data_IF_596060211171
#
_entry.id   IF_596060211171
#
_cell.length_a   1.000
_cell.length_b   1.000
_cell.length_c   1.000
_cell.angle_alpha   90.00
_cell.angle_beta   90.00
_cell.angle_gamma   90.00
#
_symmetry.space_group_name_H-M   'P 1'
#
loop_
_entity.id
_entity.type
_entity.pdbx_description
1 polymer ?
#
# COMPACT_ATOMS: atom_id res chain seq x y z
N UNK A 1 -0.07 -2.94 -18.30
CA UNK A 1 -1.28 -1.83 -18.22
C UNK A 1 -0.49 -0.30 -18.69
N UNK A 2 -1.77 0.20 -19.19
CA UNK A 2 -1.52 1.85 -19.00
C UNK A 2 -2.14 2.44 -18.14
N UNK A 3 -1.55 3.86 -18.39
CA UNK A 3 -2.62 4.73 -17.45
C UNK A 3 -2.88 5.68 -18.42
N UNK A 4 -4.02 5.90 -19.05
CA UNK A 4 -4.67 6.82 -19.81
C UNK A 4 -5.67 7.81 -19.01
N UNK A 5 -4.97 9.59 -19.46
CA UNK A 5 -5.97 10.20 -18.82
C UNK A 5 -6.77 11.26 -19.86
N UNK A 6 -8.01 10.87 -19.74
CA UNK A 6 -9.38 11.04 -20.72
C UNK A 6 -9.07 12.85 -20.65
N UNK A 7 -9.33 13.20 -22.14
CA UNK A 7 -9.21 14.79 -22.46
C UNK A 7 -10.83 15.32 -23.14
N UNK A 8 -11.04 16.26 -23.22
CA UNK A 8 -12.44 16.82 -24.05
C UNK A 8 -11.97 16.54 -24.68
N UNK A 9 -13.74 15.55 -25.17
CA UNK A 9 -14.41 15.30 -26.42
C UNK A 9 -13.86 13.28 -26.41
N UNK A 10 -12.92 12.67 -25.68
CA UNK A 10 -12.68 10.99 -25.84
C UNK A 10 -13.56 10.21 -25.92
N UNK A 11 -13.67 9.34 -26.56
CA UNK A 11 -14.92 8.14 -26.04
C UNK A 11 -14.12 7.28 -25.74
N UNK A 12 -14.77 6.02 -25.23
CA UNK A 12 -14.14 5.24 -24.72
C UNK A 12 -13.94 4.12 -25.96
N UNK A 13 -14.68 4.31 -26.96
CA UNK A 13 -14.89 3.71 -28.13
C UNK A 13 -13.12 4.18 -28.80
N UNK A 14 -13.10 5.67 -29.13
CA UNK A 14 -11.38 6.14 -29.75
C UNK A 14 -11.01 5.66 -28.94
N UNK A 15 -10.35 5.66 -27.39
CA UNK A 15 -9.64 5.04 -26.30
C UNK A 15 -9.10 3.80 -27.26
N UNK A 16 -10.35 2.84 -27.07
CA UNK A 16 -10.23 1.33 -27.17
C UNK A 16 -9.51 1.13 -28.85
N UNK A 17 -9.87 2.11 -30.13
CA UNK A 17 -9.14 2.13 -31.04
C UNK A 17 -7.40 2.69 -30.98
N UNK A 18 -7.48 4.49 -30.15
CA UNK A 18 -5.83 4.48 -29.86
C UNK A 18 -5.06 3.28 -29.66
N UNK A 19 -5.55 2.50 -28.22
CA UNK A 19 -4.77 1.56 -28.09
C UNK A 19 -5.05 -0.18 -28.43
N UNK A 20 -5.65 -0.13 -29.56
CA UNK A 20 -5.59 -1.55 -29.88
C UNK A 20 -6.48 -2.49 -29.02
N UNK A 21 -7.63 -1.65 -28.06
CA UNK A 21 -7.91 -3.22 -27.60
C UNK A 21 -9.75 -2.62 -27.44
N UNK A 22 -10.29 -2.97 -26.60
CA UNK A 22 -12.12 -3.18 -27.08
C UNK A 22 -12.60 -2.00 -25.38
N UNK A 23 -13.58 -1.44 -26.07
CA UNK A 23 -14.10 -0.30 -24.93
C UNK A 23 -14.62 -1.87 -23.61
N UNK A 24 -14.68 -3.15 -23.78
CA UNK A 24 -15.18 -3.94 -22.87
C UNK A 24 -14.03 -4.02 -21.73
N UNK A 25 -12.94 -4.45 -22.48
CA UNK A 25 -11.61 -4.55 -21.76
C UNK A 25 -11.49 -3.52 -20.79
N UNK A 26 -11.67 -2.43 -21.50
CA UNK A 26 -11.27 -0.64 -20.96
C UNK A 26 -12.47 -0.81 -19.52
N UNK A 27 -13.80 -1.29 -20.13
CA UNK A 27 -14.65 -1.00 -18.89
C UNK A 27 -14.54 -2.32 -17.66
N UNK A 28 -14.22 -3.71 -18.11
CA UNK A 28 -13.66 -4.45 -17.30
C UNK A 28 -13.06 -4.30 -16.03
N UNK A 29 -11.34 -3.25 -16.81
CA UNK A 29 -10.47 -3.46 -16.27
C UNK A 29 -10.77 -1.96 -15.03
N UNK A 30 -11.62 -1.04 -15.89
CA UNK A 30 -11.87 -0.12 -14.72
C UNK A 30 -13.07 -0.27 -13.61
N UNK A 31 -13.40 -1.22 -13.57
CA UNK A 31 -14.94 -1.18 -13.51
C UNK A 31 -16.02 -0.42 -13.77
N UNK A 32 -16.17 0.22 -14.83
CA UNK A 32 -16.86 1.20 -15.50
C UNK A 32 -18.00 0.07 -15.84
N UNK A 33 -19.70 0.84 -15.46
CA UNK A 33 -20.84 0.33 -16.02
C UNK A 33 -20.94 0.37 -17.71
N UNK A 34 -21.71 -0.35 -18.26
CA UNK A 34 -21.77 -0.25 -19.52
C UNK A 34 -22.14 1.13 -19.75
N UNK A 35 -21.55 2.11 -21.27
CA UNK A 35 -22.49 3.41 -21.47
C UNK A 35 -21.96 3.62 -20.30
N UNK A 36 -20.70 4.44 -19.35
CA UNK A 36 -20.66 4.80 -18.33
C UNK A 36 -20.04 6.23 -18.86
N UNK A 37 -20.14 7.67 -18.63
CA UNK A 37 -19.58 8.70 -19.07
C UNK A 37 -18.59 8.80 -18.67
N UNK A 38 -17.01 8.75 -19.43
CA UNK A 38 -15.54 9.51 -18.70
C UNK A 38 -15.93 10.99 -18.54
N UNK A 39 -14.97 11.67 -18.14
CA UNK A 39 -14.92 12.49 -17.75
C UNK A 39 -13.46 13.18 -18.10
N UNK A 40 -12.97 14.76 -18.53
CA UNK A 40 -11.53 14.69 -18.54
C UNK A 40 -11.34 14.99 -17.22
N UNK A 41 -10.05 14.36 -17.59
CA UNK A 41 -9.26 14.22 -16.05
C UNK A 41 -9.32 13.21 -15.55
N UNK A 42 -10.30 12.01 -15.95
CA UNK A 42 -10.31 10.66 -15.35
C UNK A 42 -9.28 9.65 -15.55
N UNK A 43 -8.65 9.19 -15.07
CA UNK A 43 -7.15 8.52 -14.91
C UNK A 43 -7.91 6.84 -15.31
N UNK A 44 -7.65 6.09 -16.47
CA UNK A 44 -8.22 4.79 -17.12
C UNK A 44 -7.07 3.77 -17.01
N UNK A 45 -7.17 2.67 -16.82
CA UNK A 45 -6.15 1.46 -16.68
C UNK A 45 -6.33 0.78 -18.02
N UNK A 46 -5.72 0.79 -19.29
CA UNK A 46 -5.55 0.14 -20.44
C UNK A 46 -4.77 -1.00 -20.41
N UNK A 47 -5.47 -2.07 -20.78
CA UNK A 47 -5.11 -3.53 -21.21
C UNK A 47 -3.67 -3.33 -22.01
N UNK A 48 -3.05 -4.06 -21.66
CA UNK A 48 -1.40 -4.29 -22.41
C UNK A 48 -0.91 -5.54 -22.44
N UNK A 49 -0.69 -5.72 -23.76
CA UNK A 49 -0.15 -7.37 -23.17
C UNK A 49 1.53 -7.42 -23.04
N UNK A 50 2.36 -6.27 -22.37
CA UNK A 50 3.13 -6.29 -22.11
C UNK A 50 2.92 -5.76 -20.29
N UNK A 51 3.79 -6.13 -19.32
CA UNK A 51 4.15 -5.57 -18.21
C UNK A 51 5.25 -4.49 -18.61
N UNK A 52 4.82 -3.53 -18.26
CA UNK A 52 5.57 -2.17 -18.18
C UNK A 52 5.60 -1.50 -16.99
N UNK A 53 6.59 -0.57 -16.49
CA UNK A 53 6.75 0.26 -15.35
C UNK A 53 7.26 1.52 -15.96
N UNK A 54 6.66 2.70 -15.41
CA UNK A 54 7.51 4.11 -16.07
C UNK A 54 8.72 3.93 -15.30
N UNK A 55 9.82 4.59 -15.92
CA UNK A 55 11.04 4.63 -15.29
C UNK A 55 11.35 6.51 -15.46
N UNK A 56 11.99 6.96 -14.43
CA UNK A 56 12.33 8.72 -15.18
C UNK A 56 13.70 8.56 -15.54
N UNK A 57 13.84 8.66 -16.96
CA UNK A 57 15.20 8.69 -17.58
C UNK A 57 15.07 10.53 -17.92
N UNK A 58 16.63 10.93 -17.39
CA UNK A 58 17.17 12.32 -17.53
C UNK A 58 17.52 12.28 -18.25
N UNK A 59 16.31 13.43 -19.04
CA UNK A 59 16.68 14.08 -20.44
C UNK A 59 17.82 14.54 -21.04
N UNK A 60 18.63 14.47 -21.57
CA UNK A 60 20.19 14.84 -22.20
C UNK A 60 19.72 15.82 -23.01
N UNK A 61 20.66 16.96 -23.60
CA UNK A 61 20.62 17.88 -24.55
C UNK A 61 20.60 17.06 -25.60
N UNK A 62 19.81 17.25 -26.66
CA UNK A 62 19.73 16.81 -27.91
C UNK A 62 18.98 15.49 -27.88
N UNK A 63 18.25 15.68 -26.89
CA UNK A 63 17.37 14.16 -26.61
C UNK A 63 16.07 14.64 -28.33
N UNK A 64 15.61 13.35 -28.78
CA UNK A 64 14.25 13.09 -29.54
C UNK A 64 13.51 12.22 -29.19
N UNK A 65 11.92 12.07 -29.26
CA UNK A 65 10.95 11.01 -29.10
C UNK A 65 11.87 9.71 -29.89
N UNK A 66 12.44 9.72 -31.05
CA UNK A 66 12.99 8.73 -31.38
C UNK A 66 14.21 7.99 -30.45
N UNK A 67 14.61 9.14 -30.32
CA UNK A 67 16.03 8.60 -29.57
C UNK A 67 15.61 7.82 -28.48
N UNK A 68 14.92 7.99 -27.14
CA UNK A 68 14.17 8.23 -25.94
C UNK A 68 13.34 7.08 -26.33
N UNK A 69 12.42 6.72 -27.22
CA UNK A 69 11.89 5.55 -27.83
C UNK A 69 12.88 4.21 -27.97
N UNK A 70 13.91 4.61 -28.49
CA UNK A 70 14.76 3.58 -29.13
C UNK A 70 15.55 2.88 -27.61
N UNK A 71 15.73 3.65 -26.78
CA UNK A 71 16.59 3.42 -25.75
C UNK A 71 15.24 2.92 -24.56
N UNK A 72 14.42 3.09 -24.73
CA UNK A 72 13.46 2.55 -23.87
C UNK A 72 12.78 1.18 -24.62
N UNK A 73 13.62 0.71 -25.62
CA UNK A 73 12.79 -0.25 -26.32
C UNK A 73 11.32 -0.79 -26.74
N UNK A 74 10.71 0.56 -26.81
CA UNK A 74 9.65 0.59 -27.63
C UNK A 74 9.68 1.43 -28.86
N UNK A 75 8.49 1.50 -29.60
CA UNK A 75 8.33 2.69 -30.83
C UNK A 75 8.14 4.15 -30.03
N UNK A 76 8.73 4.33 -31.49
CA UNK A 76 7.82 6.28 -31.73
C UNK A 76 6.82 6.24 -30.86
N UNK A 77 5.95 5.74 -31.87
CA UNK A 77 4.31 6.40 -31.78
C UNK A 77 4.21 5.41 -30.29
N UNK A 78 4.70 4.31 -29.53
CA UNK A 78 4.58 3.69 -28.50
C UNK A 78 4.94 4.95 -27.35
N UNK A 79 5.69 5.39 -27.50
CA UNK A 79 6.62 6.12 -26.31
C UNK A 79 5.73 7.80 -26.40
N UNK A 80 5.24 8.42 -27.64
CA UNK A 80 4.62 9.26 -28.20
C UNK A 80 3.09 9.23 -27.20
N UNK A 81 2.19 8.21 -27.94
CA UNK A 81 1.34 7.93 -26.50
C UNK A 81 1.40 7.42 -25.27
N UNK A 82 2.53 6.82 -25.05
CA UNK A 82 3.08 6.98 -23.40
C UNK A 82 2.79 8.41 -22.76
N UNK A 83 3.94 9.58 -23.60
CA UNK A 83 3.66 10.63 -23.10
C UNK A 83 2.44 11.33 -23.20
N UNK A 84 1.48 10.99 -24.07
CA UNK A 84 0.26 11.61 -24.06
C UNK A 84 0.32 12.56 -25.30
N UNK A 85 1.22 12.51 -26.46
CA UNK A 85 1.49 13.34 -27.54
C UNK A 85 1.10 12.79 -28.63
N UNK A 86 -0.32 13.83 -29.36
CA UNK A 86 -0.64 13.25 -30.66
C UNK A 86 0.45 12.98 -31.76
N UNK A 87 0.34 11.80 -32.31
CA UNK A 87 1.85 11.89 -33.13
C UNK A 87 1.18 12.59 -34.33
N UNK A 88 1.66 13.09 -34.95
CA UNK A 88 2.18 14.16 -36.18
C UNK A 88 1.40 13.32 -37.35
N UNK A 89 0.48 13.96 -38.16
CA UNK A 89 -0.33 12.59 -39.21
C UNK A 89 1.22 12.33 -40.77
N UNK A 90 1.67 11.51 -40.59
CA UNK A 90 2.16 11.17 -41.55
C UNK A 90 3.55 11.28 -41.58
N UNK A 91 4.19 10.25 -40.67
CA UNK A 91 5.75 10.04 -40.61
C UNK A 91 6.59 10.72 -41.16
N UNK A 92 6.28 12.01 -41.04
CA UNK A 92 7.22 13.44 -41.10
C UNK A 92 7.31 13.96 -39.65
N UNK A 93 8.68 13.19 -38.66
CA UNK A 93 9.20 13.85 -37.82
C UNK A 93 9.85 12.85 -37.27
N UNK A 94 11.46 11.50 -37.50
CA UNK A 94 11.75 11.41 -36.73
C UNK A 94 13.00 12.22 -36.02
N UNK A 95 12.50 13.28 -35.92
CA UNK A 95 13.58 14.49 -34.81
C UNK A 95 12.49 15.21 -34.20
N UNK A 96 11.05 15.21 -34.18
CA UNK A 96 10.27 16.41 -33.18
C UNK A 96 10.90 16.33 -31.82
N UNK A 97 11.57 17.49 -31.69
CA UNK A 97 11.19 17.88 -30.03
C UNK A 97 10.15 17.86 -29.38
N UNK A 98 9.98 17.06 -28.43
CA UNK A 98 9.35 16.18 -27.84
C UNK A 98 8.40 17.72 -26.89
N UNK A 99 7.02 17.88 -27.79
CA UNK A 99 6.50 18.74 -27.09
C UNK A 99 6.50 19.21 -25.69
N UNK A 100 6.35 20.22 -24.58
CA UNK A 100 6.15 20.04 -23.69
C UNK A 100 4.78 20.00 -23.05
N UNK A 101 4.19 18.60 -22.17
CA UNK A 101 3.29 17.98 -22.20
C UNK A 101 2.18 19.42 -21.26
N UNK A 102 1.23 19.57 -21.58
CA UNK A 102 0.01 20.55 -21.35
C UNK A 102 0.64 21.71 -20.31
N UNK A 103 0.61 22.80 -20.59
CA UNK A 103 1.48 23.71 -20.00
C UNK A 103 2.74 23.60 -18.99
N UNK A 104 4.06 24.36 -19.83
CA UNK A 104 5.29 24.87 -19.03
C UNK A 104 6.20 24.28 -18.41
N UNK A 105 6.90 23.03 -18.79
CA UNK A 105 8.06 22.08 -18.68
C UNK A 105 8.68 22.28 -20.00
N UNK A 106 9.79 23.29 -20.62
CA UNK A 106 10.56 22.97 -21.63
C UNK A 106 11.21 21.42 -21.33
N UNK A 107 11.49 20.88 -22.45
CA UNK A 107 12.98 19.90 -22.52
C UNK A 107 14.03 20.33 -22.53
N UNK A 108 14.28 20.14 -21.07
CA UNK A 108 15.43 21.10 -20.72
C UNK A 108 16.07 19.65 -19.92
N UNK A 109 17.86 19.92 -20.61
CA UNK A 109 18.47 18.68 -20.28
C UNK A 109 18.52 18.98 -18.66
N UNK A 110 18.55 17.96 -18.23
CA UNK A 110 18.57 17.67 -16.60
C UNK A 110 17.20 17.42 -15.79
N UNK A 111 15.99 17.80 -17.06
CA UNK A 111 14.85 17.31 -16.75
C UNK A 111 14.08 15.68 -16.87
N UNK A 112 13.23 15.32 -15.91
CA UNK A 112 12.95 13.64 -16.04
C UNK A 112 11.65 13.64 -16.59
N UNK A 113 11.97 12.59 -17.48
CA UNK A 113 10.75 12.18 -18.35
C UNK A 113 10.33 10.73 -18.05
N UNK A 114 9.16 10.17 -17.39
CA UNK A 114 8.99 9.08 -17.10
C UNK A 114 8.79 8.48 -18.53
N UNK A 115 9.19 7.71 -18.71
CA UNK A 115 9.76 6.33 -20.13
C UNK A 115 9.27 4.91 -19.15
N UNK A 116 8.60 4.56 -20.75
CA UNK A 116 8.19 2.70 -20.54
C UNK A 116 9.22 2.33 -20.61
N UNK A 117 9.48 0.79 -19.57
CA UNK A 117 10.33 -0.05 -18.90
C UNK A 117 9.71 -1.71 -18.99
N UNK A 118 10.02 -2.08 -20.18
CA UNK A 118 9.25 -3.63 -20.06
C UNK A 118 10.18 -4.37 -19.13
N UNK A 119 8.89 -5.17 -18.33
CA UNK A 119 9.20 -5.55 -16.78
C UNK A 119 9.37 -6.91 -17.39
N UNK A 120 10.55 -7.52 -17.24
CA UNK A 120 11.36 -8.83 -18.22
C UNK A 120 11.69 -9.95 -16.90
N UNK A 121 11.67 -9.01 -15.66
CA UNK A 121 12.23 -9.95 -14.33
C UNK A 121 10.95 -9.42 -13.44
N UNK A 122 10.00 -10.54 -13.11
CA UNK A 122 9.31 -10.20 -11.94
C UNK A 122 9.85 -9.96 -10.86
N UNK A 123 9.72 -9.33 -9.36
CA UNK A 123 9.88 -9.19 -8.14
C UNK A 123 8.81 -9.93 -7.51
N UNK A 124 9.93 -10.99 -6.49
CA UNK A 124 8.42 -11.16 -5.54
C UNK A 124 8.05 -9.91 -4.41
N UNK A 125 6.96 -9.69 -4.56
CA UNK A 125 6.70 -9.07 -3.14
C UNK A 125 5.76 -9.41 -2.42
N UNK A 126 5.65 -9.24 -0.59
CA UNK A 126 4.39 -9.35 -0.06
C UNK A 126 3.71 -8.56 -0.24
N UNK A 127 2.08 -9.23 -0.15
CA UNK A 127 1.11 -8.05 0.24
C UNK A 127 0.43 -8.61 1.17
N UNK A 128 -0.10 -6.84 2.05
CA UNK A 128 -1.39 -7.38 3.10
C UNK A 128 -2.23 -6.31 2.25
N UNK A 129 -4.09 -7.02 3.41
CA UNK A 129 -4.90 -6.17 3.11
C UNK A 129 -5.47 -6.51 4.73
N UNK A 130 -6.01 -5.31 5.10
CA UNK A 130 -6.83 -5.27 6.14
C UNK A 130 -8.36 -5.33 5.96
N UNK A 131 -8.57 -6.51 7.02
CA UNK A 131 -10.32 -6.58 6.77
C UNK A 131 -10.95 -6.18 8.21
N UNK A 132 -11.95 -5.77 7.98
CA UNK A 132 -13.32 -5.76 9.46
C UNK A 132 -13.68 -7.07 8.94
N UNK A 133 -14.07 -7.38 9.73
CA UNK A 133 -14.76 -8.88 9.89
C UNK A 133 -16.62 -8.24 10.27
N UNK A 134 -17.65 -9.05 9.33
CA UNK A 134 -18.80 -9.02 9.64
C UNK A 134 -19.42 -10.24 9.40
N UNK A 135 -18.85 -11.07 9.96
CA UNK A 135 -19.19 -12.96 10.07
C UNK A 135 -20.18 -12.99 8.86
N UNK A 136 -20.04 -12.36 7.88
CA UNK A 136 -20.65 -12.73 6.61
C UNK A 136 -20.28 -13.34 5.60
N UNK A 137 -20.99 -14.03 4.62
CA UNK A 137 -20.34 -14.59 3.40
C UNK A 137 -19.68 -13.34 2.15
N UNK A 138 -20.44 -12.21 2.71
CA UNK A 138 -19.95 -11.11 2.36
C UNK A 138 -17.84 -11.10 1.79
N UNK A 139 -17.53 -11.20 3.78
CA UNK A 139 -16.42 -10.95 3.86
C UNK A 139 -15.39 -12.44 2.94
N UNK A 140 -16.14 -13.83 2.82
CA UNK A 140 -15.48 -14.36 2.58
C UNK A 140 -15.74 -14.31 0.84
N UNK A 141 -16.71 -13.75 0.00
CA UNK A 141 -16.56 -13.10 -1.31
C UNK A 141 -15.51 -11.96 -1.38
N UNK A 142 -15.16 -11.54 -0.57
CA UNK A 142 -13.83 -10.26 -1.20
C UNK A 142 -12.47 -10.98 -0.78
N UNK A 143 -12.36 -11.71 0.20
CA UNK A 143 -11.41 -12.22 0.42
C UNK A 143 -11.01 -13.66 -1.00
N UNK A 144 -11.63 -14.03 -1.36
CA UNK A 144 -11.68 -14.87 -2.41
C UNK A 144 -11.76 -13.88 -3.87
N UNK A 145 -12.29 -12.80 -3.82
CA UNK A 145 -11.48 -11.86 -4.86
C UNK A 145 -10.38 -11.07 -5.24
N UNK A 146 -9.91 -10.90 -4.01
CA UNK A 146 -8.44 -10.38 -3.84
C UNK A 146 -7.35 -11.46 -3.58
N UNK A 147 -7.88 -12.96 -3.04
CA UNK A 147 -6.59 -13.87 -2.60
C UNK A 147 -5.72 -14.07 -2.85
N UNK A 148 -5.70 -14.45 -4.65
CA UNK A 148 -4.57 -14.44 -5.39
C UNK A 148 -3.31 -13.62 -5.50
N UNK A 149 -3.88 -12.29 -4.97
CA UNK A 149 -3.02 -10.94 -4.90
C UNK A 149 -2.63 -10.57 -3.48
N UNK A 150 -3.32 -11.15 -2.78
CA UNK A 150 -2.54 -11.27 -1.16
C UNK A 150 -1.61 -12.24 -0.73
N UNK A 151 -0.65 -11.66 -0.14
CA UNK A 151 0.36 -12.95 0.80
C UNK A 151 -0.33 -12.88 2.39
N UNK A 152 -0.86 -11.75 2.77
CA UNK A 152 -0.92 -11.34 4.12
C UNK A 152 -2.74 -11.04 4.20
N UNK A 153 -3.59 -12.03 5.24
CA UNK A 153 -4.99 -11.15 5.09
C UNK A 153 -5.11 -10.80 7.39
N UNK A 154 -4.65 -8.87 7.66
CA UNK A 154 -4.97 -8.62 8.69
C UNK A 154 -6.17 -8.70 9.19
N UNK A 155 -6.90 -9.06 10.17
CA UNK A 155 -8.32 -9.37 10.54
C UNK A 155 -8.02 -8.17 11.68
N UNK A 156 -8.67 -7.27 11.56
CA UNK A 156 -9.08 -6.42 12.38
C UNK A 156 -10.61 -5.77 13.34
N UNK A 157 -10.36 -6.49 14.41
CA UNK A 157 -9.22 -6.38 15.30
C UNK A 157 -9.48 -7.08 16.54
N UNK A 158 -8.58 -7.59 17.49
CA UNK A 158 -8.86 -8.15 18.01
C UNK A 158 -8.44 -6.98 19.29
N UNK A 159 -9.02 -6.53 20.22
CA UNK A 159 -9.08 -5.10 20.99
C UNK A 159 -9.22 -5.95 22.29
N UNK A 160 -7.75 -5.29 23.15
CA UNK A 160 -7.09 -5.70 23.73
C UNK A 160 -8.11 -5.04 25.06
N UNK A 161 -8.12 -5.75 26.19
CA UNK A 161 -9.19 -5.50 27.59
C UNK A 161 -8.18 -4.84 28.54
N UNK A 162 -8.46 -4.19 29.29
CA UNK A 162 -7.40 -3.74 30.70
C UNK A 162 -7.30 -4.96 31.89
N UNK A 163 -7.49 -6.03 31.67
CA UNK A 163 -7.14 -7.30 32.24
C UNK A 163 -6.67 -8.01 31.00
N UNK A 164 -6.25 -7.68 30.46
CA UNK A 164 -4.87 -8.72 29.76
C UNK A 164 -5.98 -10.21 28.59
N UNK A 165 -7.23 -9.90 28.73
CA UNK A 165 -7.83 -10.54 27.51
C UNK A 165 -7.93 -9.71 26.43
N UNK A 166 -8.67 -10.29 25.38
CA UNK A 166 -9.12 -10.16 23.73
C UNK A 166 -10.34 -10.17 23.56
N UNK A 167 -10.85 -9.11 22.78
CA UNK A 167 -12.61 -9.32 22.22
C UNK A 167 -12.40 -10.34 21.27
N UNK A 168 -13.25 -11.13 21.16
CA UNK A 168 -13.93 -12.16 20.37
C UNK A 168 -14.19 -11.51 18.99
N UNK A 169 -13.77 -12.26 17.84
CA UNK A 169 -14.15 -11.51 16.10
C UNK A 169 -15.47 -12.58 15.75
N UNK A 170 -16.11 -12.06 14.56
CA UNK A 170 -16.81 -12.81 13.81
C UNK A 170 -15.91 -12.78 12.57
N UNK A 171 -15.15 -13.77 12.40
CA UNK A 171 -14.23 -14.09 11.43
C UNK A 171 -13.80 -15.46 10.83
N UNK A 172 -14.50 -15.80 10.95
CA UNK A 172 -14.32 -17.61 10.68
C UNK A 172 -14.99 -17.27 8.95
N UNK A 173 -15.44 -16.99 8.34
CA UNK A 173 -15.56 -16.60 7.07
C UNK A 173 -14.42 -16.44 6.22
N UNK A 174 -13.99 -15.39 7.08
CA UNK A 174 -13.13 -14.31 6.01
C UNK A 174 -11.68 -16.02 6.07
N UNK A 175 -11.73 -16.24 7.57
CA UNK A 175 -10.60 -17.16 8.09
C UNK A 175 -10.39 -18.71 6.98
N UNK A 176 -11.64 -18.88 6.72
CA UNK A 176 -11.91 -20.19 5.89
C UNK A 176 -12.02 -19.88 4.17
N UNK A 177 -11.88 -18.73 3.71
CA UNK A 177 -11.68 -18.08 2.50
C UNK A 177 -10.00 -18.09 2.42
N UNK A 178 -9.38 -17.34 3.60
CA UNK A 178 -7.98 -17.02 3.55
C UNK A 178 -7.09 -18.42 3.15
N UNK A 179 -7.60 -19.56 4.07
CA UNK A 179 -7.18 -20.79 3.42
C UNK A 179 -7.75 -21.32 2.50
N UNK A 180 -8.77 -20.98 1.58
CA UNK A 180 -9.06 -21.75 0.13
C UNK A 180 -7.82 -20.78 -0.77
N UNK A 181 -8.26 -19.34 -0.53
CA UNK A 181 -6.94 -19.02 -1.47
C UNK A 181 -5.68 -18.69 -0.98
N UNK A 182 -5.15 -19.16 -0.01
CA UNK A 182 -3.92 -19.64 0.41
C UNK A 182 -3.00 -18.10 0.83
N UNK A 183 -3.62 -17.62 1.40
CA UNK A 183 -3.48 -15.91 2.20
C UNK A 183 -3.36 -16.76 3.70
N UNK A 184 -2.15 -15.69 4.01
CA UNK A 184 -2.06 -16.18 5.32
C UNK A 184 -2.72 -15.16 6.47
N UNK A 185 -3.64 -15.91 7.08
CA UNK A 185 -4.10 -14.75 8.18
C UNK A 185 -3.30 -14.33 9.33
N UNK A 186 -3.06 -12.96 9.11
CA UNK A 186 -2.56 -12.52 10.65
C UNK A 186 -3.80 -11.76 11.41
N UNK A 187 -3.65 -12.04 12.86
CA UNK A 187 -4.68 -11.49 13.73
C UNK A 187 -3.77 -10.42 14.43
N UNK A 188 -4.67 -9.81 13.80
CA UNK A 188 -4.35 -8.17 14.06
C UNK A 188 -4.67 -7.19 16.02
N UNK A 189 -3.78 -7.10 17.02
CA UNK A 189 -4.48 -6.73 18.07
C UNK A 189 -4.22 -5.25 18.22
N UNK A 190 -5.54 -4.91 19.05
CA UNK A 190 -5.64 -3.43 19.06
C UNK A 190 -5.59 -2.71 20.90
N UNK A 191 -4.95 -1.70 20.69
CA UNK A 191 -5.33 -1.25 22.37
C UNK A 191 -6.23 -0.09 21.81
N UNK A 192 -7.51 -0.16 20.64
CA UNK A 192 -8.89 0.54 20.28
C UNK A 192 -10.00 -0.15 21.51
N UNK A 193 -10.40 0.65 22.10
CA UNK A 193 -11.61 0.39 22.98
C UNK A 193 -12.78 0.20 22.34
N UNK A 194 -13.18 0.24 21.42
CA UNK A 194 -14.52 -0.17 20.11
C UNK A 194 -14.69 1.94 19.80
N UNK A 195 -14.27 2.96 20.76
CA UNK A 195 -14.38 3.88 20.27
C UNK A 195 -12.98 4.59 19.21
N UNK A 196 -11.91 4.49 20.14
CA UNK A 196 -10.72 5.02 19.51
C UNK A 196 -9.65 4.73 20.33
N UNK A 197 -7.99 4.31 19.78
CA UNK A 197 -7.10 4.09 20.73
C UNK A 197 -6.80 4.86 21.87
N UNK A 198 -6.88 3.90 22.63
CA UNK A 198 -6.71 4.19 24.53
C UNK A 198 -5.27 4.62 24.81
N UNK A 199 -4.74 5.45 24.98
CA UNK A 199 -3.61 5.63 25.39
C UNK A 199 -3.71 4.91 27.14
N UNK A 200 -4.52 5.14 27.98
CA UNK A 200 -4.44 4.73 29.14
C UNK A 200 -4.83 3.42 29.08
N UNK A 201 -5.07 2.62 28.81
CA UNK A 201 -4.92 1.28 28.05
C UNK A 201 -3.86 0.89 28.00
N UNK A 202 -3.34 1.37 26.73
CA UNK A 202 -2.00 0.76 26.62
C UNK A 202 -0.91 1.01 27.64
N UNK A 203 -0.60 1.81 28.36
CA UNK A 203 -0.07 2.09 29.73
C UNK A 203 -0.15 1.02 30.37
N UNK A 204 -1.39 0.93 30.83
CA UNK A 204 -1.98 -0.17 31.59
C UNK A 204 -1.46 -1.54 31.69
N UNK A 205 -1.78 -1.83 30.20
CA UNK A 205 -0.99 -3.00 29.75
C UNK A 205 -0.09 -3.58 30.01
N UNK A 206 0.73 -2.46 29.30
CA UNK A 206 2.28 -2.18 29.00
C UNK A 206 3.16 -2.54 30.48
N UNK A 207 2.80 -1.33 31.36
CA UNK A 207 3.00 -0.94 32.84
C UNK A 207 3.53 -2.34 33.60
N UNK A 208 2.18 -2.68 33.51
CA UNK A 208 2.45 -3.62 34.91
C UNK A 208 2.23 -5.49 33.98
N UNK A 209 3.46 -6.03 34.87
CA UNK A 209 4.12 -7.21 33.73
C UNK A 209 3.02 -8.24 33.98
N UNK A 210 1.87 -8.63 35.07
CA UNK A 210 1.19 -9.55 34.96
C UNK A 210 0.54 -9.57 33.90
N UNK A 211 0.15 -7.73 33.75
CA UNK A 211 -1.39 -7.84 32.92
C UNK A 211 -0.68 -8.40 31.51
N UNK A 212 0.29 -7.63 31.06
CA UNK A 212 1.60 -7.84 29.74
C UNK A 212 1.79 -9.28 29.41
N UNK A 213 1.89 -10.09 30.59
CA UNK A 213 1.98 -11.37 30.14
C UNK A 213 1.09 -11.99 29.62
N UNK A 214 -0.12 -11.85 30.63
CA UNK A 214 -1.75 -12.19 30.16
C UNK A 214 -1.72 -11.75 28.65
N UNK A 215 -1.66 -10.89 28.40
CA UNK A 215 -2.11 -10.22 27.12
C UNK A 215 -1.42 -11.19 26.02
N UNK A 216 -0.10 -11.17 26.92
CA UNK A 216 0.77 -12.20 25.85
C UNK A 216 0.41 -13.39 25.28
N UNK A 217 -0.32 -14.09 26.52
CA UNK A 217 -0.92 -15.78 26.52
C UNK A 217 -2.14 -15.58 25.74
N UNK A 218 -3.10 -14.49 26.31
CA UNK A 218 -3.97 -14.20 25.40
C UNK A 218 -4.01 -14.53 23.65
N UNK A 219 -3.57 -13.51 23.05
CA UNK A 219 -2.95 -13.45 22.03
C UNK A 219 -2.32 -14.50 21.31
N UNK A 220 -1.01 -14.81 22.26
CA UNK A 220 -0.42 -16.12 21.24
C UNK A 220 -1.89 -17.42 20.85
N UNK A 221 -2.29 -17.75 22.33
CA UNK A 221 -3.68 -18.42 22.21
C UNK A 221 -4.19 -18.64 21.77
N UNK A 222 -4.80 -17.60 21.31
CA UNK A 222 -6.07 -16.84 20.67
C UNK A 222 -5.82 -17.29 18.44
N UNK A 223 -4.67 -16.76 18.71
CA UNK A 223 -3.96 -16.95 17.19
C UNK A 223 -4.05 -18.06 16.93
N UNK A 224 -3.63 -19.16 17.71
CA UNK A 224 -3.61 -20.88 17.31
C UNK A 224 -4.89 -21.51 17.58
N UNK A 225 -5.33 -21.20 18.20
CA UNK A 225 -7.28 -21.83 18.30
C UNK A 225 -7.64 -21.68 17.03
N UNK A 226 -8.04 -20.26 16.51
CA UNK A 226 -8.23 -19.96 15.54
C UNK A 226 -7.81 -19.91 14.68
N UNK A 227 -5.94 -20.46 14.37
CA UNK A 227 -5.62 -20.69 12.91
C UNK A 227 -5.03 -19.58 12.00
N UNK A 228 -4.37 -18.78 12.65
CA UNK A 228 -3.66 -17.46 12.45
C UNK A 228 -2.35 -18.14 11.99
N UNK A 229 -1.78 -17.44 11.28
CA UNK A 229 -0.17 -17.84 11.05
C UNK A 229 0.58 -16.57 11.42
N UNK A 230 -0.18 -15.33 11.74
CA UNK A 230 0.84 -14.71 12.93
C UNK A 230 -0.30 -13.75 13.62
N UNK A 231 0.50 -12.89 13.85
CA UNK A 231 0.18 -11.46 14.87
C UNK A 231 0.90 -10.28 14.30
N UNK A 232 -0.50 -9.15 14.11
CA UNK A 232 0.12 -7.76 14.07
C UNK A 232 -0.45 -6.74 15.07
N UNK A 233 0.47 -6.51 15.26
CA UNK A 233 0.18 -5.30 16.80
C UNK A 233 -0.40 -4.04 16.52
N UNK A 234 -1.15 -3.60 16.21
CA UNK A 234 -1.59 -2.02 15.83
C UNK A 234 -1.73 -1.32 17.28
N UNK A 235 -0.75 -1.23 18.06
CA UNK A 235 -1.12 -0.51 19.27
C UNK A 235 -0.77 1.31 18.69
N UNK A 236 -1.19 2.01 18.99
CA UNK A 236 -1.33 3.44 18.38
C UNK A 236 -1.51 4.81 19.92
N UNK A 237 -1.19 5.62 19.45
CA UNK A 237 -1.68 6.80 20.57
C UNK A 237 -0.85 6.70 21.97
N UNK A 238 0.20 5.64 21.95
CA UNK A 238 0.91 5.15 23.01
C UNK A 238 1.93 6.97 23.88
N UNK A 239 1.55 7.20 25.29
CA UNK A 239 2.75 7.58 25.57
C UNK A 239 3.81 7.48 25.02
N UNK A 240 4.79 9.11 24.35
CA UNK A 240 6.26 8.43 24.14
C UNK A 240 6.62 8.14 25.01
N UNK A 241 6.42 8.05 26.60
CA UNK A 241 7.46 7.66 27.71
C UNK A 241 7.58 5.94 27.72
N UNK A 242 6.19 5.62 27.10
CA UNK A 242 5.59 4.61 27.16
C UNK A 242 6.76 3.46 25.76
N UNK A 243 7.56 4.04 25.34
CA UNK A 243 8.65 3.43 24.54
C UNK A 243 9.56 2.57 24.75
N UNK A 244 10.34 2.67 26.18
CA UNK A 244 10.80 0.99 27.02
C UNK A 244 9.88 -0.12 26.88
N UNK A 245 9.00 0.19 27.40
CA UNK A 245 7.43 -0.39 27.79
C UNK A 245 6.96 -1.47 26.63
N UNK A 246 6.88 -0.71 25.43
CA UNK A 246 6.72 -1.41 24.12
C UNK A 246 7.50 -1.72 23.76
N UNK A 247 8.61 -1.11 23.63
CA UNK A 247 9.83 -2.19 23.22
C UNK A 247 9.77 -3.50 23.93
N UNK A 248 9.84 -3.49 25.25
CA UNK A 248 9.81 -4.97 26.31
C UNK A 248 8.76 -5.61 25.73
N UNK A 249 7.25 -5.21 25.66
CA UNK A 249 6.32 -5.69 24.87
C UNK A 249 6.56 -6.59 23.81
N UNK A 250 6.85 -5.98 22.73
CA UNK A 250 7.03 -6.34 21.66
C UNK A 250 8.13 -7.68 21.59
N UNK A 251 9.25 -7.26 22.16
CA UNK A 251 10.19 -8.58 22.38
C UNK A 251 10.23 -10.16 23.12
N UNK A 252 8.61 -9.64 24.35
CA UNK A 252 8.38 -10.80 25.22
C UNK A 252 7.18 -11.28 23.83
N UNK A 253 6.53 -10.81 23.48
CA UNK A 253 5.30 -11.13 22.31
C UNK A 253 6.21 -11.97 21.30
N UNK A 254 7.13 -11.46 20.71
CA UNK A 254 8.24 -11.73 19.20
C UNK A 254 8.53 -13.55 19.96
N UNK A 255 8.92 -13.50 20.81
CA UNK A 255 9.90 -14.60 21.82
C UNK A 255 8.76 -15.72 21.83
N UNK A 256 7.42 -15.30 21.88
CA UNK A 256 6.12 -16.36 22.35
C UNK A 256 5.36 -16.54 21.12
N UNK A 257 5.14 -15.92 20.01
CA UNK A 257 5.27 -16.23 18.48
C UNK A 257 5.81 -17.01 18.21
N UNK A 258 7.33 -16.90 17.78
CA UNK A 258 8.25 -18.34 17.60
C UNK A 258 8.45 -19.39 18.24
N UNK A 259 7.65 -19.61 19.60
CA UNK A 259 8.10 -20.63 20.17
C UNK A 259 6.61 -21.27 19.57
N UNK A 260 5.63 -20.78 18.84
CA UNK A 260 4.40 -20.93 18.42
C UNK A 260 4.67 -21.21 17.25
N UNK A 261 5.71 -20.88 15.75
CA UNK A 261 5.67 -20.76 14.65
C UNK A 261 4.77 -19.59 14.18
N UNK A 262 4.55 -18.46 15.20
CA UNK A 262 3.58 -17.41 14.29
C UNK A 262 4.32 -16.63 13.91
N UNK A 263 4.41 -15.86 12.81
CA UNK A 263 5.27 -14.68 12.50
C UNK A 263 4.52 -13.41 13.04
N UNK A 264 5.67 -11.94 13.45
CA UNK A 264 4.70 -11.13 14.08
C UNK A 264 5.08 -9.50 13.09
N UNK A 265 4.36 -9.11 13.08
CA UNK A 265 4.28 -7.58 12.44
C UNK A 265 3.75 -6.45 13.48
N UNK A 266 4.39 -5.49 13.23
CA UNK A 266 3.54 -4.20 13.84
C UNK A 266 3.47 -3.05 13.13
N UNK A 267 2.12 -2.73 12.98
CA UNK A 267 1.88 -1.55 12.40
C UNK A 267 2.29 -0.22 13.24
N UNK A 268 3.16 1.02 12.30
CA UNK A 268 3.27 2.02 12.93
C UNK A 268 3.06 3.07 12.26
N UNK A 269 2.77 4.12 13.24
CA UNK A 269 2.85 5.82 12.69
C UNK A 269 4.23 5.98 11.61
N UNK A 270 4.27 6.31 10.93
CA UNK A 270 5.22 6.93 9.96
C UNK A 270 6.36 8.34 10.27
N UNK A 271 7.95 7.68 10.25
CA UNK A 271 8.63 8.69 11.03
C UNK A 271 9.56 9.02 9.59
N UNK A 272 10.20 10.48 9.35
CA UNK A 272 11.16 10.64 8.63
C UNK A 272 12.73 10.52 9.44
N UNK A 273 12.65 11.02 10.97
CA UNK A 273 13.40 10.41 11.71
C UNK A 273 13.10 10.13 12.98
N UNK A 274 14.19 10.33 13.91
CA UNK A 274 13.92 9.55 15.43
C UNK A 274 13.21 10.66 15.72
N UNK A 275 12.26 10.50 17.24
CA UNK A 275 11.43 11.47 17.51
C UNK A 275 10.89 11.47 18.85
N UNK A 276 12.21 10.51 19.79
CA UNK A 276 11.12 9.89 20.75
C UNK A 276 9.96 11.03 21.67
N UNK A 277 10.08 11.89 21.56
CA UNK A 277 8.79 13.22 22.46
C UNK A 277 7.78 12.98 21.65
N UNK A 278 7.58 12.90 20.19
CA UNK A 278 6.67 13.19 19.23
C UNK A 278 4.74 12.23 20.20
N UNK A 279 4.20 13.14 19.74
CA UNK A 279 2.81 12.45 20.95
C UNK A 279 2.55 10.84 20.55
N UNK A 280 2.37 10.98 19.04
CA UNK A 280 1.79 9.92 18.11
C UNK A 280 3.15 8.40 18.45
N UNK A 281 3.97 9.51 17.91
CA UNK A 281 5.41 8.64 17.43
C UNK A 281 6.67 8.29 17.94
N UNK A 282 6.21 9.12 19.22
CA UNK A 282 7.20 8.40 20.17
C UNK A 282 7.79 7.53 20.74
N UNK A 283 6.34 6.48 20.58
CA UNK A 283 6.80 5.35 21.15
C UNK A 283 7.04 4.48 20.48
N UNK A 284 7.43 4.50 19.12
CA UNK A 284 7.92 3.43 18.36
C UNK A 284 9.30 3.83 18.08
N UNK A 285 10.13 3.20 18.78
CA UNK A 285 11.89 2.98 18.09
C UNK A 285 11.74 1.86 17.18
N UNK A 286 11.93 2.24 15.98
CA UNK A 286 11.98 2.11 14.72
C UNK A 286 13.48 0.79 14.48
N UNK A 287 14.42 0.96 15.55
CA UNK A 287 15.55 0.43 14.82
C UNK A 287 15.35 -0.95 16.19
N UNK A 288 14.58 -0.46 17.07
CA UNK A 288 14.54 -1.64 18.40
C UNK A 288 13.44 -2.57 17.62
N UNK A 289 12.28 -2.33 17.27
CA UNK A 289 10.92 -2.68 17.21
C UNK A 289 11.30 -3.68 15.84
N UNK A 290 12.25 -3.35 14.90
CA UNK A 290 12.63 -3.56 13.32
C UNK A 290 13.44 -5.14 13.86
N UNK A 291 14.32 -4.73 14.65
CA UNK A 291 15.42 -6.40 15.27
C UNK A 291 14.35 -7.35 15.71
N UNK A 292 13.49 -6.95 16.18
CA UNK A 292 12.48 -8.47 17.26
C UNK A 292 11.44 -8.82 16.22
N UNK A 293 10.96 -7.97 15.01
CA UNK A 293 9.76 -8.36 14.51
C UNK A 293 10.29 -9.40 12.89
N UNK A 294 9.24 -10.00 12.32
CA UNK A 294 9.56 -10.50 10.93
C UNK A 294 9.13 -9.22 10.09
N UNK A 295 8.42 -8.63 9.85
CA UNK A 295 8.56 -7.11 9.35
C UNK A 295 7.35 -6.09 9.89
N UNK A 296 7.27 -4.98 9.13
CA UNK A 296 7.13 -3.81 10.16
C UNK A 296 5.77 -3.46 8.85
N UNK A 297 5.01 -2.61 9.18
CA UNK A 297 3.78 -2.46 8.19
C UNK A 297 3.95 -0.56 8.87
N UNK A 298 4.31 0.17 7.65
CA UNK A 298 4.09 1.56 8.15
C UNK A 298 3.00 2.21 7.58
N UNK A 299 2.54 2.86 8.42
CA UNK A 299 1.15 3.83 8.13
C UNK A 299 1.70 4.65 7.43
N UNK A 300 1.76 4.81 6.35
CA UNK A 300 2.33 5.61 5.10
C UNK A 300 0.80 6.14 4.08
N UNK A 301 0.40 6.69 5.07
CA UNK A 301 -1.51 7.15 4.63
C UNK A 301 -1.70 7.90 5.66
N UNK A 302 -3.09 8.62 5.49
CA UNK A 302 -3.78 9.96 5.84
C UNK A 302 -3.27 10.90 6.49
N UNK A 303 -2.32 11.96 5.80
CA UNK A 303 -1.53 12.95 5.54
C UNK A 303 -2.80 14.05 5.45
N UNK A 304 -3.85 14.37 4.59
CA UNK A 304 -4.69 14.39 4.36
C UNK A 304 -5.77 13.43 5.22
N UNK A 305 -6.74 13.59 6.44
CA UNK A 305 -7.86 13.34 6.96
C UNK A 305 -9.06 13.66 7.66
N UNK A 306 -9.98 13.19 7.48
CA UNK A 306 -11.33 13.85 8.10
C UNK A 306 -11.33 14.75 9.19
N UNK A 307 -10.68 15.02 10.20
CA UNK A 307 -10.42 16.01 10.83
C UNK A 307 -9.64 17.35 10.90
N UNK A 308 -8.62 17.02 9.37
CA UNK A 308 -7.62 18.11 8.79
C UNK A 308 -8.12 18.94 7.93
N UNK A 309 -7.37 19.82 7.04
CA UNK A 309 -7.46 20.54 5.95
C UNK A 309 -7.29 20.03 4.84
N UNK A 310 -8.17 19.87 3.94
CA UNK A 310 -8.10 19.45 2.61
C UNK A 310 -6.69 19.18 2.11
N UNK A 311 -6.43 18.04 2.06
CA UNK A 311 -5.16 17.74 1.21
C UNK A 311 -5.16 16.15 0.74
N UNK A 312 -3.93 15.91 -0.01
CA UNK A 312 -3.94 14.37 -0.42
C UNK A 312 -3.62 13.55 0.61
N UNK A 313 -4.20 11.98 0.28
CA UNK A 313 -4.48 11.18 1.75
C UNK A 313 -2.78 10.08 1.53
N UNK A 314 -2.48 10.38 0.87
CA UNK A 314 -1.07 9.95 0.45
C UNK A 314 -0.11 11.15 -0.29
N UNK A 315 1.19 11.15 -0.18
CA UNK A 315 1.77 12.02 -0.95
C UNK A 315 3.44 11.27 -1.71
N UNK A 316 3.88 11.14 -2.82
CA UNK A 316 4.98 10.17 -3.09
C UNK A 316 5.95 10.79 -2.64
N UNK A 317 6.23 12.30 -2.12
CA UNK A 317 7.55 12.24 -1.63
C UNK A 317 7.61 12.39 -0.15
N UNK A 318 6.55 12.13 0.63
CA UNK A 318 6.53 12.09 2.17
C UNK A 318 6.94 10.24 2.05
N UNK A 319 6.13 9.62 1.61
CA UNK A 319 6.56 8.14 1.34
C UNK A 319 7.88 7.40 0.83
N UNK A 320 8.76 8.49 -0.03
CA UNK A 320 10.26 8.23 -0.43
C UNK A 320 11.39 8.85 0.93
N UNK A 321 10.61 9.69 1.66
CA UNK A 321 11.31 9.92 2.81
C UNK A 321 10.87 9.39 3.85
N UNK A 322 10.07 8.68 4.07
CA UNK A 322 10.11 7.07 5.09
C UNK A 322 11.14 5.96 4.81
N UNK A 323 10.37 5.94 3.62
CA UNK A 323 11.70 5.08 3.03
C UNK A 323 12.99 4.82 2.85
N UNK A 324 13.41 6.04 3.16
CA UNK A 324 14.56 6.40 2.76
C UNK A 324 14.94 7.07 4.41
N UNK A 325 14.14 7.21 5.49
CA UNK A 325 14.59 7.07 6.85
C UNK A 325 15.41 5.81 7.27
N UNK A 326 16.94 6.10 7.28
CA UNK A 326 17.82 5.64 7.77
C UNK A 326 18.11 5.33 9.15
N UNK A 327 17.78 4.59 10.06
CA UNK A 327 18.04 4.56 11.87
C UNK A 327 19.24 5.06 11.58
N UNK A 328 19.65 6.02 12.28
CA UNK A 328 21.15 7.07 12.95
C UNK A 328 21.49 6.51 14.06
#
# INVERSE_FOLDING_TARGET
MWIHTVTEGETLRGIAEQYSTTTREIEHLNELQSQEIIVPGQHLLIPSPTATLAEVYPLKRGDTVARVARRAGVSQVELERWLGITPAPGNKAPNQPIPGYKSAMPWQAGAGVAIPKRITQKRAIEVNGYLLPQGTQSDARVVQEVGERLTYLCVFSYQARADGTLTPQADSQALSAAKTARVQPLMTVTNFDGSQFNTELAHTLLANSSLRRKLIQSTVSMARERGFSGVNVDFEHMRPTDRPLYNTFIRELAAACRRQRLSISIAMGPKTSDSPTASWMGAFDYKTLGEEVDFLMLMTYEWGWVGGPPMTTTTLHQRKSINECRSA
#
